data_IF_890339990345
#
_entry.id   IF_890339990345
#
_cell.length_a   1.000
_cell.length_b   1.000
_cell.length_c   1.000
_cell.angle_alpha   90.00
_cell.angle_beta   90.00
_cell.angle_gamma   90.00
#
_symmetry.space_group_name_H-M   'P 1'
#
loop_
_entity.id
_entity.type
_entity.pdbx_description
1 polymer ?
#
# COMPACT_ATOMS: atom_id res chain seq x y z
N UNK A 1 -8.10 -33.79 -12.41
CA UNK A 1 -8.08 -33.19 -11.41
C UNK A 1 -6.64 -33.72 -10.51
N UNK A 2 -6.14 -33.68 -10.84
CA UNK A 2 -4.25 -33.80 -9.93
C UNK A 2 -3.83 -32.66 -9.57
N UNK A 3 -4.33 -32.61 -7.91
CA UNK A 3 -3.99 -32.03 -6.73
C UNK A 3 -2.81 -31.98 -6.73
N UNK A 4 -2.05 -30.78 -6.77
CA UNK A 4 -0.72 -30.72 -6.64
C UNK A 4 -0.35 -30.75 -4.96
N UNK A 5 0.63 -32.23 -4.97
CA UNK A 5 0.68 -32.29 -3.21
C UNK A 5 1.29 -31.90 -2.68
N UNK A 6 0.43 -30.57 -2.15
CA UNK A 6 1.21 -29.19 -1.07
C UNK A 6 1.86 -30.13 0.26
N UNK A 7 2.47 -30.73 0.06
CA UNK A 7 3.57 -31.91 1.33
C UNK A 7 4.64 -31.10 0.88
N UNK A 8 5.06 -30.56 0.37
CA UNK A 8 6.86 -29.34 0.00
C UNK A 8 6.14 -28.32 1.23
N UNK A 9 7.38 -28.06 1.60
CA UNK A 9 7.29 -26.63 2.65
C UNK A 9 7.57 -25.12 1.74
N UNK A 10 6.97 -24.63 1.46
CA UNK A 10 7.46 -23.43 0.69
C UNK A 10 7.95 -22.56 1.34
N UNK A 11 9.37 -22.18 0.58
CA UNK A 11 10.34 -21.33 0.94
C UNK A 11 9.45 -20.11 1.05
N UNK A 12 9.99 -19.14 1.92
CA UNK A 12 9.67 -17.39 1.89
C UNK A 12 10.92 -16.88 2.24
N UNK A 13 11.14 -15.59 1.60
CA UNK A 13 11.93 -14.57 1.40
C UNK A 13 11.35 -13.20 2.13
N UNK A 14 11.43 -12.79 3.21
CA UNK A 14 10.56 -11.87 4.02
C UNK A 14 11.08 -10.44 4.22
N UNK A 15 9.96 -9.53 3.79
CA UNK A 15 10.66 -8.38 3.69
C UNK A 15 11.08 -7.75 5.71
N UNK A 16 10.86 -8.08 6.26
CA UNK A 16 11.74 -7.89 7.36
C UNK A 16 12.01 -9.23 8.11
N UNK A 17 12.76 -9.74 9.33
CA UNK A 17 13.51 -10.97 9.64
C UNK A 17 12.44 -11.59 10.89
N UNK A 18 11.19 -10.76 11.39
CA UNK A 18 10.66 -10.60 12.37
C UNK A 18 8.84 -11.47 11.63
N UNK A 19 8.97 -10.87 10.46
CA UNK A 19 7.32 -10.78 9.74
C UNK A 19 6.97 -9.57 10.18
N UNK A 20 6.91 -8.50 10.65
CA UNK A 20 5.69 -7.55 11.31
C UNK A 20 5.66 -6.64 10.61
N UNK A 21 6.29 -6.80 9.17
CA UNK A 21 6.39 -5.57 8.46
C UNK A 21 4.55 -5.84 7.44
N UNK A 22 4.20 -4.68 7.30
CA UNK A 22 2.76 -4.40 6.53
C UNK A 22 2.90 -5.23 5.47
N UNK A 23 3.80 -5.32 4.94
CA UNK A 23 4.22 -6.09 3.76
C UNK A 23 3.51 -7.60 4.00
N UNK A 24 5.08 -8.17 4.45
CA UNK A 24 4.94 -9.96 5.48
C UNK A 24 3.02 -10.06 5.58
N UNK A 25 2.76 -9.15 6.54
CA UNK A 25 1.69 -9.36 7.46
C UNK A 25 0.14 -9.28 6.41
N UNK A 26 0.29 -8.78 5.26
CA UNK A 26 -1.12 -8.81 4.63
C UNK A 26 -0.47 -9.30 2.80
N UNK A 27 0.23 -10.10 2.74
CA UNK A 27 0.39 -10.76 1.42
C UNK A 27 0.62 -12.41 2.36
N UNK A 28 1.80 -13.02 1.21
CA UNK A 28 2.02 -14.24 1.15
C UNK A 28 1.41 -15.20 2.45
N UNK A 29 1.96 -14.57 3.76
CA UNK A 29 2.21 -15.45 4.75
C UNK A 29 0.91 -14.88 5.46
N UNK A 30 0.34 -14.16 4.95
CA UNK A 30 -1.42 -14.24 5.40
C UNK A 30 -2.26 -14.55 4.87
N UNK A 31 -2.45 -14.79 3.27
CA UNK A 31 -2.56 -16.35 2.59
C UNK A 31 -2.41 -17.66 3.40
N UNK A 32 -0.87 -17.95 3.40
CA UNK A 32 -0.54 -19.41 3.94
C UNK A 32 -1.87 -19.45 5.14
N UNK A 33 -1.28 -18.32 6.00
CA UNK A 33 -2.20 -18.53 7.23
C UNK A 33 -3.70 -18.64 6.78
N UNK A 34 -4.69 -18.51 6.13
CA UNK A 34 -5.99 -18.24 5.73
C UNK A 34 -6.11 -19.87 5.08
N UNK A 35 -5.03 -20.45 4.40
CA UNK A 35 -5.34 -21.76 3.76
C UNK A 35 -4.78 -23.10 4.29
N UNK A 36 -4.01 -22.68 5.49
CA UNK A 36 -3.49 -23.89 6.64
C UNK A 36 -2.17 -24.29 5.65
N UNK A 37 -1.20 -23.39 4.84
CA UNK A 37 -0.24 -23.60 4.01
C UNK A 37 1.31 -23.77 5.45
N UNK A 38 2.23 -24.47 4.96
CA UNK A 38 3.06 -24.24 5.92
C UNK A 38 4.19 -23.45 5.34
N UNK A 39 5.10 -22.95 5.43
CA UNK A 39 5.96 -22.17 5.35
C UNK A 39 7.69 -22.11 6.21
N UNK A 40 8.53 -21.96 4.87
CA UNK A 40 9.97 -21.57 6.02
C UNK A 40 10.53 -20.20 5.29
N UNK A 41 11.15 -19.39 6.23
CA UNK A 41 12.01 -18.39 6.18
C UNK A 41 13.15 -18.98 5.62
N UNK A 42 13.64 -18.62 4.58
CA UNK A 42 14.80 -18.92 3.73
C UNK A 42 16.15 -17.93 3.41
N UNK A 43 16.86 -18.58 3.30
CA UNK A 43 18.21 -17.19 2.95
C UNK A 43 18.37 -17.30 1.29
N UNK A 44 17.89 -18.63 0.85
CA UNK A 44 18.48 -19.27 -0.80
C UNK A 44 16.84 -20.21 -1.14
N UNK A 45 17.74 -20.68 -2.00
CA UNK A 45 16.88 -21.66 -2.59
C UNK A 45 16.89 -23.60 -2.27
N UNK A 46 18.20 -23.81 -2.06
CA UNK A 46 18.82 -25.14 -1.83
C UNK A 46 17.74 -25.85 -1.68
N UNK A 47 17.12 -25.93 -0.42
CA UNK A 47 16.31 -26.71 0.10
C UNK A 47 14.45 -27.36 0.18
N UNK A 48 14.46 -26.21 -0.88
CA UNK A 48 12.98 -25.79 -1.32
C UNK A 48 12.58 -25.64 -2.69
N UNK A 49 11.31 -26.51 -3.49
CA UNK A 49 11.01 -27.32 -5.03
C UNK A 49 10.78 -25.38 -5.15
N UNK A 50 9.63 -24.82 -4.13
CA UNK A 50 8.66 -23.44 -4.68
C UNK A 50 8.87 -22.42 -3.55
N UNK A 51 9.54 -21.44 -3.84
CA UNK A 51 9.96 -20.17 -3.10
C UNK A 51 9.35 -19.27 -3.42
N UNK A 52 8.75 -17.75 -2.24
CA UNK A 52 7.72 -17.00 -2.91
C UNK A 52 9.17 -15.90 -2.01
N UNK A 53 9.12 -15.18 -2.99
CA UNK A 53 10.17 -14.11 -2.60
C UNK A 53 9.57 -12.61 -2.46
N UNK A 54 9.69 -11.63 -1.02
CA UNK A 54 9.52 -10.58 -0.98
C UNK A 54 10.36 -8.96 -1.65
N UNK A 55 9.38 -7.99 -1.53
CA UNK A 55 10.54 -6.98 -2.87
C UNK A 55 12.22 -6.91 -2.09
N UNK A 56 12.24 -7.21 -0.59
CA UNK A 56 13.64 -7.42 -0.19
C UNK A 56 14.14 -8.14 -0.58
N UNK A 57 14.21 -9.22 -1.70
CA UNK A 57 14.90 -10.44 -1.87
C UNK A 57 15.81 -10.13 -3.03
N UNK A 58 16.54 -10.03 -2.79
CA UNK A 58 18.70 -9.75 -3.47
C UNK A 58 18.27 -10.56 -4.82
N UNK A 59 17.51 -9.66 -5.87
CA UNK A 59 17.74 -9.86 -6.91
C UNK A 59 19.03 -10.68 -7.67
N UNK A 60 20.10 -9.58 -7.57
CA UNK A 60 21.34 -9.99 -7.76
C UNK A 60 21.55 -11.59 -7.50
N UNK A 61 20.65 -12.27 -6.32
CA UNK A 61 21.32 -13.72 -6.13
C UNK A 61 20.08 -14.70 -6.73
N UNK A 62 19.08 -14.47 -6.80
CA UNK A 62 17.30 -14.94 -7.07
C UNK A 62 17.49 -15.38 -8.56
N UNK A 63 17.94 -14.65 -9.66
CA UNK A 63 18.42 -14.77 -11.13
C UNK A 63 19.28 -15.87 -11.63
N UNK A 64 19.88 -16.22 -10.71
CA UNK A 64 20.59 -17.68 -11.10
C UNK A 64 20.04 -18.89 -10.20
N UNK A 65 18.95 -18.34 -10.07
CA UNK A 65 18.14 -20.01 -9.56
C UNK A 65 17.90 -20.98 -10.25
N UNK A 66 18.09 -22.13 -10.34
CA UNK A 66 18.31 -23.56 -10.97
C UNK A 66 16.46 -23.41 -11.94
N UNK A 67 16.79 -23.80 -13.13
CA UNK A 67 15.11 -23.80 -13.92
C UNK A 67 14.17 -24.96 -12.88
N UNK A 68 14.44 -26.26 -12.57
CA UNK A 68 13.91 -26.70 -11.70
C UNK A 68 13.27 -26.43 -10.16
N UNK A 69 13.72 -25.07 -10.00
CA UNK A 69 13.34 -24.50 -8.80
C UNK A 69 12.29 -23.33 -9.13
N UNK A 70 11.30 -23.26 -8.25
CA UNK A 70 9.69 -22.48 -8.86
C UNK A 70 9.68 -21.27 -7.89
N UNK A 71 9.99 -19.97 -8.44
CA UNK A 71 10.34 -18.54 -7.88
C UNK A 71 8.66 -18.04 -8.05
N UNK A 72 8.17 -17.46 -7.28
CA UNK A 72 6.91 -16.94 -6.89
C UNK A 72 7.49 -15.11 -6.85
N UNK A 73 7.58 -13.73 -7.09
CA UNK A 73 8.44 -12.60 -7.19
C UNK A 73 6.78 -11.81 -6.78
N UNK A 74 6.87 -11.31 -5.72
CA UNK A 74 5.67 -10.50 -4.99
C UNK A 74 6.32 -9.12 -4.60
N UNK A 75 5.80 -8.17 -5.84
CA UNK A 75 5.90 -6.53 -6.08
C UNK A 75 5.15 -5.78 -5.97
N UNK A 76 4.34 -5.56 -4.43
CA UNK A 76 3.22 -4.75 -4.35
C UNK A 76 3.10 -3.61 -4.69
N UNK A 77 4.31 -2.74 -5.14
CA UNK A 77 5.00 -1.49 -5.33
C UNK A 77 4.91 -1.14 -6.81
N UNK A 78 5.47 -0.22 -7.27
CA UNK A 78 5.64 0.07 -8.77
C UNK A 78 6.77 0.36 -8.83
N UNK A 79 7.72 -0.34 -8.78
CA UNK A 79 9.27 -0.42 -8.68
C UNK A 79 9.34 0.05 -10.22
N UNK A 80 9.11 -0.55 -11.27
CA UNK A 80 9.94 -0.15 -12.51
C UNK A 80 9.28 1.10 -13.04
N UNK A 81 8.44 1.93 -12.38
CA UNK A 81 7.83 2.95 -12.85
C UNK A 81 8.17 4.28 -11.65
N UNK A 82 10.14 3.79 -11.18
CA UNK A 82 10.79 4.48 -11.29
C UNK A 82 11.08 5.91 -11.84
N UNK A 83 11.48 6.85 -11.75
CA UNK A 83 11.89 8.12 -13.10
C UNK A 83 13.11 7.73 -13.18
N UNK A 84 13.37 7.64 -14.27
CA UNK A 84 14.63 7.47 -15.24
C UNK A 84 15.46 8.35 -14.47
N UNK A 85 16.80 8.78 -14.48
CA UNK A 85 17.96 9.44 -13.80
C UNK A 85 19.02 8.74 -13.28
N UNK A 86 20.34 9.84 -13.47
CA UNK A 86 21.88 9.34 -13.38
C UNK A 86 21.84 8.57 -12.06
N UNK A 87 21.20 8.76 -10.62
CA UNK A 87 21.04 8.34 -9.84
C UNK A 87 20.38 6.99 -9.82
N UNK A 88 19.69 6.45 -10.77
CA UNK A 88 19.55 4.57 -11.23
C UNK A 88 20.51 4.28 -11.35
N UNK A 89 21.68 4.34 -11.89
CA UNK A 89 22.62 4.26 -12.74
C UNK A 89 23.59 3.84 -11.63
N UNK A 90 23.63 4.14 -10.34
CA UNK A 90 24.55 3.94 -9.33
C UNK A 90 24.25 3.10 -8.63
N UNK A 91 22.48 3.03 -8.34
CA UNK A 91 22.08 2.35 -7.25
C UNK A 91 22.25 1.27 -7.01
N UNK A 92 23.35 0.39 -8.05
CA UNK A 92 23.22 -0.96 -7.46
C UNK A 92 24.75 -1.25 -6.73
N UNK A 93 25.40 -0.08 -7.27
CA UNK A 93 26.82 -0.16 -6.29
C UNK A 93 26.53 0.75 -5.22
N UNK A 94 25.94 1.51 -4.89
CA UNK A 94 25.23 1.81 -3.74
C UNK A 94 24.55 0.98 -2.35
N UNK A 95 23.63 -0.22 -2.97
CA UNK A 95 23.25 -1.39 -2.61
C UNK A 95 23.87 -1.97 -2.28
N UNK A 96 24.98 -2.31 -2.98
CA UNK A 96 26.38 -3.37 -2.32
C UNK A 96 27.21 -2.52 -1.64
N UNK A 97 27.73 -1.40 -1.47
CA UNK A 97 28.40 -0.72 -0.09
C UNK A 97 27.60 -0.70 0.73
N UNK A 98 26.05 -0.66 1.00
CA UNK A 98 25.57 -1.27 2.12
C UNK A 98 24.70 -1.92 2.49
N UNK A 99 25.41 -3.06 1.97
CA UNK A 99 25.22 -5.01 1.90
C UNK A 99 24.01 -4.96 2.05
N UNK A 100 23.11 -4.25 0.85
CA UNK A 100 21.51 -4.65 0.57
C UNK A 100 21.94 -5.44 -0.21
N UNK A 101 23.18 -5.77 -1.52
CA UNK A 101 22.75 -6.63 -2.23
C UNK A 101 24.05 -7.42 -1.84
N UNK A 102 24.16 -9.19 -2.89
CA UNK A 102 25.35 -9.71 -2.34
C UNK A 102 26.77 -9.39 -3.47
N UNK A 103 26.29 -9.50 -5.07
CA UNK A 103 26.65 -8.86 -5.44
C UNK A 103 26.73 -7.18 -6.24
N UNK A 104 28.06 -6.71 -6.62
CA UNK A 104 28.03 -5.75 -7.56
C UNK A 104 27.43 -5.78 -8.87
N UNK A 105 26.54 -4.73 -8.66
CA UNK A 105 25.84 -4.87 -9.78
C UNK A 105 25.99 -3.14 -10.35
N UNK A 106 25.55 -2.90 -11.64
CA UNK A 106 26.10 -0.84 -11.68
C UNK A 106 24.68 -0.97 -12.03
N UNK A 107 23.22 -1.75 -12.21
CA UNK A 107 21.99 -1.24 -12.44
C UNK A 107 21.87 -2.38 -11.57
N UNK A 108 20.66 -2.36 -10.46
CA UNK A 108 19.90 -3.39 -10.18
C UNK A 108 18.12 -2.97 -10.80
N UNK A 109 17.71 -2.39 -11.55
CA UNK A 109 16.77 -2.53 -12.13
C UNK A 109 17.00 -3.09 -12.83
N UNK A 110 17.89 -3.77 -13.80
CA UNK A 110 18.36 -4.68 -14.72
C UNK A 110 18.36 -6.71 -13.73
N UNK A 111 18.80 -6.65 -13.15
CA UNK A 111 18.88 -7.40 -11.75
C UNK A 111 17.40 -7.79 -11.44
N UNK A 112 16.43 -6.63 -11.52
CA UNK A 112 15.28 -6.98 -10.92
C UNK A 112 14.48 -7.01 -12.61
N UNK A 113 14.85 -7.04 -13.77
CA UNK A 113 13.98 -7.01 -14.83
C UNK A 113 14.43 -8.39 -15.16
N UNK A 114 15.56 -9.02 -14.54
CA UNK A 114 16.15 -10.84 -15.06
C UNK A 114 15.73 -11.76 -14.16
N UNK A 115 14.94 -10.84 -12.87
CA UNK A 115 14.84 -11.95 -12.02
C UNK A 115 12.91 -11.93 -12.49
N UNK A 116 12.62 -11.20 -13.07
CA UNK A 116 11.14 -11.02 -13.61
C UNK A 116 11.25 -11.79 -14.87
N UNK A 117 11.72 -11.74 -15.51
CA UNK A 117 12.11 -12.90 -16.75
C UNK A 117 12.22 -14.39 -16.33
N UNK A 118 12.71 -14.36 -15.01
CA UNK A 118 13.33 -15.63 -14.66
C UNK A 118 12.07 -16.60 -13.77
N UNK A 119 11.40 -15.90 -13.28
CA UNK A 119 10.29 -16.06 -12.49
C UNK A 119 9.50 -16.76 -13.40
N UNK A 120 8.39 -17.78 -12.21
CA UNK A 120 7.78 -19.29 -12.63
C UNK A 120 6.00 -18.05 -12.71
N UNK A 121 5.81 -17.07 -11.41
CA UNK A 121 5.21 -16.34 -11.50
C UNK A 121 5.35 -15.14 -10.94
N UNK A 122 4.67 -14.01 -10.81
CA UNK A 122 4.32 -12.58 -10.58
C UNK A 122 3.54 -12.04 -9.72
N UNK A 123 3.83 -11.59 -8.63
CA UNK A 123 2.22 -10.76 -8.41
C UNK A 123 3.15 -9.84 -7.66
N UNK A 124 1.73 -8.74 -8.35
CA UNK A 124 1.67 -7.19 -8.19
C UNK A 124 0.43 -6.97 -7.51
N UNK A 125 0.33 -5.48 -7.24
CA UNK A 125 -0.78 -4.97 -6.49
C UNK A 125 -2.31 -4.50 -7.68
N UNK A 126 -1.79 -3.92 -8.62
CA UNK A 126 -2.71 -3.79 -9.58
C UNK A 126 -2.52 -4.08 -10.75
N UNK A 127 -3.22 -3.28 -11.45
CA UNK A 127 -3.63 -3.89 -13.09
C UNK A 127 -2.44 -2.84 -13.78
N UNK A 128 -2.18 -1.87 -13.35
CA UNK A 128 -1.44 -0.92 -13.76
C UNK A 128 -0.03 -1.43 -13.82
N UNK A 129 0.42 -1.78 -12.99
CA UNK A 129 1.69 -2.31 -12.37
C UNK A 129 1.65 -3.72 -13.34
N UNK A 130 0.76 -4.68 -13.32
CA UNK A 130 0.82 -5.59 -14.03
C UNK A 130 0.85 -5.76 -15.04
N UNK A 131 0.60 -4.73 -16.05
CA UNK A 131 0.76 -4.02 -17.62
C UNK A 131 2.06 -3.69 -17.92
N UNK A 132 2.73 -3.31 -16.65
CA UNK A 132 4.55 -2.72 -16.78
C UNK A 132 4.90 -4.32 -16.51
N UNK A 133 4.73 -5.26 -15.48
CA UNK A 133 5.24 -6.10 -15.92
C UNK A 133 5.28 -7.27 -16.48
N UNK A 134 4.10 -7.27 -17.22
CA UNK A 134 3.85 -8.07 -18.88
C UNK A 134 4.98 -8.11 -19.90
N UNK A 135 5.69 -6.97 -19.38
CA UNK A 135 7.28 -6.80 -21.06
C UNK A 135 7.94 -7.82 -20.44
N UNK A 136 8.18 -7.98 -18.95
CA UNK A 136 9.07 -9.55 -18.55
C UNK A 136 8.81 -10.69 -18.26
N UNK A 137 7.60 -10.69 -17.79
CA UNK A 137 6.56 -12.32 -17.63
C UNK A 137 5.37 -12.28 -18.00
N UNK A 138 5.13 -13.65 -18.87
CA UNK A 138 3.91 -14.09 -19.01
C UNK A 138 2.99 -14.60 -18.01
N UNK A 139 3.36 -14.87 -16.84
CA UNK A 139 2.16 -15.09 -15.53
C UNK A 139 2.45 -13.95 -14.74
N UNK A 140 1.73 -13.37 -14.94
CA UNK A 140 1.56 -11.96 -14.07
C UNK A 140 0.22 -11.97 -13.32
N UNK A 141 0.05 -11.97 -12.00
CA UNK A 141 -1.30 -11.49 -11.11
C UNK A 141 -1.58 -10.24 -10.34
N UNK A 142 -2.28 -10.10 -10.63
CA UNK A 142 -2.77 -8.66 -9.57
C UNK A 142 -3.56 -8.66 -8.44
N UNK A 143 -2.67 -8.94 -7.20
CA UNK A 143 -3.37 -9.17 -5.72
C UNK A 143 -3.01 -8.38 -4.41
N UNK A 144 -4.14 -7.79 -4.18
CA UNK A 144 -4.39 -6.69 -3.36
C UNK A 144 -3.96 -7.27 -1.93
N UNK A 145 -3.81 -6.46 -1.28
CA UNK A 145 -3.27 -6.73 0.34
C UNK A 145 -4.45 -7.10 0.89
N UNK A 146 -4.32 -8.43 2.03
CA UNK A 146 -5.54 -8.84 2.86
C UNK A 146 -5.19 -8.00 4.08
N UNK A 147 -6.11 -7.46 4.22
CA UNK A 147 -6.24 -6.67 5.42
C UNK A 147 -6.95 -6.98 6.57
N UNK A 148 -6.80 -8.26 7.17
CA UNK A 148 -7.40 -8.65 8.01
C UNK A 148 -7.15 -8.40 9.33
N UNK A 149 -6.13 -7.80 9.43
CA UNK A 149 -4.96 -7.21 10.49
C UNK A 149 -6.27 -5.51 10.95
N UNK A 150 -7.29 -5.35 10.24
CA UNK A 150 -7.62 -4.12 10.30
C UNK A 150 -9.29 -4.70 10.64
N UNK A 151 -9.57 -4.51 11.82
CA UNK A 151 -11.01 -4.50 12.12
C UNK A 151 -12.06 -3.79 11.82
N UNK A 152 -13.00 -4.74 11.66
CA UNK A 152 -14.36 -4.05 10.81
C UNK A 152 -15.33 -3.23 11.77
N UNK A 153 -15.34 -2.14 11.97
CA UNK A 153 -16.30 -1.18 12.65
C UNK A 153 -17.31 -0.15 12.06
N UNK A 154 -18.58 -0.58 12.58
CA UNK A 154 -19.57 0.02 11.71
C UNK A 154 -19.71 1.28 11.21
N UNK A 155 -20.17 1.87 10.34
CA UNK A 155 -20.09 3.64 10.26
C UNK A 155 -20.99 4.04 11.00
N UNK A 156 -20.78 5.23 11.50
CA UNK A 156 -21.07 6.33 12.67
C UNK A 156 -20.90 7.42 11.88
N UNK A 157 -22.34 8.64 12.20
CA UNK A 157 -22.02 9.84 12.45
C UNK A 157 -21.33 10.16 13.40
N UNK A 158 -20.19 11.22 13.40
CA UNK A 158 -19.43 11.68 14.52
C UNK A 158 -20.32 12.93 15.58
N UNK A 159 -20.43 12.56 16.70
CA UNK A 159 -21.12 13.40 17.29
C UNK A 159 -19.99 15.00 18.10
N UNK A 160 -18.72 15.02 17.23
CA UNK A 160 -18.06 16.01 17.49
C UNK A 160 -18.20 17.07 17.17
N UNK A 161 -18.22 18.47 18.01
CA UNK A 161 -18.64 19.71 17.64
C UNK A 161 -17.91 20.43 16.34
N UNK A 162 -16.53 20.11 16.28
CA UNK A 162 -15.78 20.22 15.01
C UNK A 162 -15.81 19.03 13.64
N UNK A 163 -14.86 19.35 13.15
CA UNK A 163 -14.62 18.84 11.45
C UNK A 163 -13.00 17.17 11.58
N UNK A 164 -13.34 16.62 12.19
CA UNK A 164 -11.94 15.37 12.68
C UNK A 164 -11.76 14.87 11.36
N UNK A 165 -10.76 15.03 10.77
CA UNK A 165 -10.20 14.23 9.48
C UNK A 165 -9.14 13.91 9.55
N UNK A 166 -8.97 12.57 8.67
CA UNK A 166 -7.67 11.52 9.42
C UNK A 166 -7.25 11.20 7.89
N UNK A 167 -6.04 11.07 8.25
CA UNK A 167 -4.74 10.64 7.22
C UNK A 167 -3.64 9.70 7.58
N UNK A 168 -3.70 8.60 7.66
CA UNK A 168 -2.72 7.60 7.43
C UNK A 168 -1.62 7.41 6.75
N UNK A 169 -0.07 7.04 6.87
CA UNK A 169 1.00 7.01 5.99
C UNK A 169 2.29 7.28 6.18
N UNK A 170 3.12 6.74 5.38
CA UNK A 170 4.54 7.20 5.60
C UNK A 170 4.92 8.86 5.37
N UNK A 171 5.94 9.03 6.28
CA UNK A 171 6.26 10.94 6.45
C UNK A 171 6.84 10.93 5.11
N UNK A 172 7.33 10.11 4.10
CA UNK A 172 7.53 10.21 3.07
C UNK A 172 6.49 10.57 2.01
N UNK A 173 5.10 10.37 2.13
CA UNK A 173 3.86 10.41 1.81
C UNK A 173 3.31 12.10 2.07
N UNK A 174 3.69 12.77 3.32
CA UNK A 174 3.31 14.05 3.52
C UNK A 174 3.34 14.90 2.42
N UNK A 175 4.34 15.25 1.14
CA UNK A 175 3.99 15.93 0.12
C UNK A 175 2.81 16.22 -0.33
N UNK A 176 2.00 14.82 -0.52
CA UNK A 176 0.42 14.53 -1.23
C UNK A 176 -0.40 15.52 -0.06
N UNK A 177 -0.18 15.40 1.36
CA UNK A 177 -1.32 16.21 2.15
C UNK A 177 -1.13 17.03 1.81
N UNK A 178 0.08 18.19 2.14
CA UNK A 178 0.14 19.44 1.79
C UNK A 178 0.09 19.61 0.29
N UNK A 179 -0.33 19.05 -0.75
CA UNK A 179 -1.22 19.58 -1.67
C UNK A 179 -2.91 19.94 -1.41
N UNK A 180 -2.98 19.33 -0.58
CA UNK A 180 -4.57 19.84 -0.08
C UNK A 180 -4.56 21.02 1.32
N UNK A 181 -3.82 21.33 1.55
CA UNK A 181 -3.70 22.14 2.34
C UNK A 181 -4.54 23.38 2.12
N UNK A 182 -4.44 23.56 0.73
CA UNK A 182 -5.38 25.32 0.54
C UNK A 182 -6.94 24.76 0.77
N UNK A 183 -7.26 23.59 0.24
CA UNK A 183 -8.65 23.35 0.12
C UNK A 183 -9.07 23.09 2.10
N UNK A 184 -8.54 22.64 2.97
CA UNK A 184 -8.23 22.42 4.52
C UNK A 184 -8.68 23.52 5.20
N UNK A 185 -7.58 24.55 4.35
CA UNK A 185 -7.33 25.84 5.26
C UNK A 185 -8.54 26.47 5.19
N UNK A 186 -9.43 26.50 4.21
CA UNK A 186 -10.33 27.25 3.23
C UNK A 186 -11.54 26.60 4.28
N UNK A 187 -11.50 25.70 4.32
CA UNK A 187 -13.34 25.03 5.78
C UNK A 187 -12.72 25.29 7.02
N UNK A 188 -11.16 25.27 7.40
CA UNK A 188 -10.92 25.45 8.38
C UNK A 188 -11.41 27.42 9.08
N UNK A 189 -11.41 28.34 8.36
CA UNK A 189 -12.19 29.51 8.29
C UNK A 189 -13.59 29.38 8.89
N UNK A 190 -14.50 28.37 8.59
CA UNK A 190 -15.84 28.33 9.07
C UNK A 190 -15.94 27.36 10.08
N UNK A 191 -15.31 26.33 10.33
CA UNK A 191 -15.54 25.42 11.33
C UNK A 191 -14.20 25.02 12.16
N UNK A 192 -14.40 24.71 13.07
CA UNK A 192 -13.25 23.86 14.16
C UNK A 192 -12.75 22.34 13.31
N UNK A 193 -11.68 22.58 12.29
CA UNK A 193 -11.39 21.68 11.98
C UNK A 193 -10.03 20.98 12.86
N UNK A 194 -9.84 20.14 12.72
CA UNK A 194 -8.81 19.08 13.01
C UNK A 194 -7.97 17.83 11.94
N UNK A 195 -6.74 17.81 11.63
CA UNK A 195 -6.34 17.10 10.83
C UNK A 195 -5.59 15.93 11.64
N UNK A 196 -5.92 15.14 11.66
CA UNK A 196 -4.83 13.93 12.51
C UNK A 196 -4.72 13.09 11.42
N UNK A 197 -2.78 12.83 11.76
CA UNK A 197 -2.13 12.41 11.14
C UNK A 197 -1.68 11.05 12.05
N UNK A 198 -1.76 9.79 11.16
CA UNK A 198 -1.26 8.79 12.35
C UNK A 198 -0.12 8.29 11.08
N UNK A 199 1.53 8.08 11.87
CA UNK A 199 2.66 8.40 10.48
C UNK A 199 3.77 7.79 12.22
N UNK A 200 5.14 7.79 10.94
CA UNK A 200 6.08 7.71 11.67
C UNK A 200 6.30 9.30 12.43
N UNK A 201 6.27 9.79 13.71
CA UNK A 201 6.80 10.74 14.28
C UNK A 201 8.15 11.19 14.08
N UNK A 202 9.48 10.03 13.79
CA UNK A 202 10.69 10.18 13.48
C UNK A 202 10.46 9.70 12.09
N UNK A 203 11.06 10.44 11.13
CA UNK A 203 11.69 9.97 9.56
C UNK A 203 13.39 9.91 9.91
N UNK A 204 14.04 8.45 9.30
CA UNK A 204 15.40 8.98 9.19
C UNK A 204 15.44 9.05 7.68
N UNK A 205 16.38 10.25 7.79
CA UNK A 205 16.99 10.75 6.33
C UNK A 205 18.08 10.52 5.82
N UNK A 206 18.25 9.70 4.44
CA UNK A 206 19.35 9.42 3.81
C UNK A 206 19.63 8.00 4.27
N UNK A 207 19.39 7.19 3.73
CA UNK A 207 20.06 5.53 3.77
C UNK A 207 19.63 4.82 5.48
N UNK A 208 18.29 5.37 5.69
CA UNK A 208 17.91 5.62 7.15
C UNK A 208 19.27 5.09 8.40
N UNK A 209 20.18 6.50 7.92
CA UNK A 209 21.41 6.42 9.07
C UNK A 209 22.09 7.12 9.45
N UNK A 210 21.61 8.68 9.08
CA UNK A 210 22.00 9.85 9.18
C UNK A 210 21.06 11.04 8.93
N UNK A 211 20.95 12.01 9.80
CA UNK A 211 19.93 12.50 10.30
C UNK A 211 18.36 12.68 10.58
N UNK A 212 17.55 12.56 11.53
CA UNK A 212 16.81 12.07 11.97
C UNK A 212 15.72 13.67 11.77
N UNK A 213 14.73 13.64 11.14
CA UNK A 213 13.27 14.62 10.69
C UNK A 213 12.27 14.59 11.49
N UNK A 214 11.68 15.39 12.33
CA UNK A 214 10.44 15.15 13.15
C UNK A 214 9.23 15.65 12.31
N UNK A 215 7.84 14.95 12.67
CA UNK A 215 7.22 15.02 11.74
C UNK A 215 7.03 16.33 12.00
N UNK A 216 6.49 16.47 13.18
CA UNK A 216 6.27 18.37 14.01
C UNK A 216 7.10 19.13 13.29
N UNK A 217 8.24 19.38 12.57
CA UNK A 217 8.71 20.11 11.97
C UNK A 217 8.15 20.46 11.06
N UNK A 218 7.78 18.91 9.70
CA UNK A 218 7.49 18.98 8.72
C UNK A 218 5.71 19.76 8.55
N UNK A 219 5.28 19.65 9.60
CA UNK A 219 3.59 20.05 9.94
C UNK A 219 3.80 21.75 10.75
N UNK A 220 4.85 22.45 11.09
CA UNK A 220 4.69 23.42 11.66
C UNK A 220 4.14 24.68 10.61
N UNK A 221 4.07 24.78 9.83
CA UNK A 221 3.99 26.08 8.83
C UNK A 221 2.29 25.68 8.11
N UNK A 222 1.71 24.63 8.72
CA UNK A 222 0.63 24.51 7.93
C UNK A 222 -0.57 24.62 8.05
N UNK A 223 -0.61 25.90 9.09
CA UNK A 223 -1.87 27.06 9.39
C UNK A 223 -3.38 26.24 9.36
N UNK A 224 -3.32 24.51 10.00
CA UNK A 224 -4.46 24.30 10.93
C UNK A 224 -4.05 23.79 11.84
N UNK A 225 -5.23 23.40 12.66
CA UNK A 225 -4.95 22.60 13.99
C UNK A 225 -4.60 20.65 13.88
N UNK A 226 -3.14 20.76 13.57
CA UNK A 226 -2.68 19.03 13.00
C UNK A 226 -2.26 18.68 14.37
N UNK A 227 -3.17 17.11 14.75
CA UNK A 227 -2.55 16.09 15.45
C UNK A 227 -2.16 14.97 15.02
N UNK A 228 -0.61 14.75 15.90
CA UNK A 228 0.28 13.72 15.34
C UNK A 228 0.03 12.32 16.22
N UNK A 229 0.22 11.13 15.26
CA UNK A 229 0.11 9.83 16.16
C UNK A 229 0.81 8.91 15.54
N UNK A 230 1.73 8.64 16.40
CA UNK A 230 2.43 6.96 16.14
C UNK A 230 1.94 6.07 15.61
N UNK A 231 2.25 5.55 14.65
CA UNK A 231 1.73 4.88 13.49
C UNK A 231 1.85 3.49 14.30
N UNK A 232 0.75 3.06 14.29
CA UNK A 232 0.32 1.38 14.67
C UNK A 232 -1.38 1.40 14.25
N UNK A 233 -1.52 -0.23 14.38
CA UNK A 233 -2.73 -1.20 14.02
C UNK A 233 -3.92 -0.14 15.04
N UNK A 234 -3.57 -0.89 16.13
CA UNK A 234 -4.66 -0.07 17.08
C UNK A 234 -4.63 1.59 17.17
N UNK A 235 -3.62 2.46 17.14
CA UNK A 235 -3.71 4.09 17.14
C UNK A 235 -4.35 4.42 15.72
N UNK A 236 -4.19 3.88 15.10
CA UNK A 236 -5.08 4.22 13.34
C UNK A 236 -6.51 3.55 13.92
N UNK A 237 -6.81 2.79 14.49
CA UNK A 237 -8.13 2.19 14.98
C UNK A 237 -8.83 3.11 15.90
N UNK A 238 -8.13 3.70 16.71
CA UNK A 238 -8.49 4.48 17.67
C UNK A 238 -9.19 5.90 17.10
N UNK A 239 -7.87 7.14 16.39
CA UNK A 239 -7.99 7.77 16.28
C UNK A 239 -9.29 8.15 14.79
N UNK A 240 -8.90 7.05 14.22
CA UNK A 240 -9.88 6.64 12.85
C UNK A 240 -11.57 6.99 13.56
N UNK A 241 -11.81 5.94 14.80
CA UNK A 241 -13.12 6.04 15.33
C UNK A 241 -13.55 7.56 15.95
N UNK A 242 -12.45 8.43 16.16
CA UNK A 242 -12.65 9.81 16.39
C UNK A 242 -13.53 10.53 15.56
N UNK A 243 -13.03 10.07 14.17
CA UNK A 243 -12.93 11.15 12.89
C UNK A 243 -14.24 10.90 12.48
N UNK A 244 -14.60 11.71 11.33
CA UNK A 244 -15.54 11.95 10.61
C UNK A 244 -15.29 11.59 9.09
N UNK A 245 -14.04 11.71 8.56
CA UNK A 245 -13.66 11.58 7.32
C UNK A 245 -12.50 11.46 7.29
N UNK A 246 -11.98 10.74 6.71
CA UNK A 246 -10.54 10.21 5.91
C UNK A 246 -10.06 10.79 4.79
N UNK A 247 -8.78 11.01 4.39
CA UNK A 247 -8.26 11.47 2.96
C UNK A 247 -7.40 10.86 2.60
N UNK A 248 -7.22 10.80 1.28
CA UNK A 248 -6.23 9.39 0.49
C UNK A 248 -5.86 10.37 -0.79
N UNK A 249 -5.03 11.58 0.02
CA UNK A 249 -4.11 12.36 -1.16
C UNK A 249 -3.20 11.62 -2.17
N UNK A 250 -2.85 11.85 -3.49
CA UNK A 250 -2.00 11.50 -4.08
C UNK A 250 -1.33 11.97 -5.11
N UNK A 251 -0.45 12.37 -5.20
CA UNK A 251 0.76 13.22 -6.07
C UNK A 251 0.58 12.55 -7.59
N UNK A 252 -0.42 13.02 -8.07
CA UNK A 252 -1.01 12.66 -9.50
C UNK A 252 0.04 12.63 -10.91
N UNK A 253 0.93 13.43 -10.51
CA UNK A 253 1.95 13.67 -11.36
C UNK A 253 3.55 12.72 -10.56
N UNK A 254 3.45 11.97 -9.85
CA UNK A 254 4.26 10.90 -9.51
C UNK A 254 4.14 9.61 -10.42
N UNK A 255 4.53 8.92 -10.99
CA UNK A 255 4.19 7.68 -11.54
C UNK A 255 3.91 6.50 -10.30
N UNK A 256 4.99 6.90 -9.53
CA UNK A 256 5.25 5.96 -8.63
C UNK A 256 4.08 5.77 -7.85
N UNK A 257 3.50 7.33 -7.19
CA UNK A 257 2.60 7.10 -6.53
C UNK A 257 1.39 6.84 -6.97
N UNK A 258 0.95 7.15 -8.49
CA UNK A 258 -0.06 6.58 -9.29
C UNK A 258 -0.23 5.00 -9.40
N UNK A 259 0.57 4.26 -9.38
CA UNK A 259 0.84 2.99 -9.63
C UNK A 259 0.71 2.52 -8.18
N UNK A 260 0.25 3.12 -7.09
CA UNK A 260 -0.10 2.03 -5.68
C UNK A 260 -1.17 2.20 -6.15
N UNK A 261 -1.59 1.12 -5.32
CA UNK A 261 -3.42 0.15 -5.11
C UNK A 261 -3.83 1.06 -3.86
N UNK A 262 -5.16 1.24 -3.96
CA UNK A 262 -6.42 1.24 -3.31
C UNK A 262 -6.33 1.04 -1.70
N UNK A 263 -4.91 0.57 -1.07
CA UNK A 263 -4.94 -0.08 0.20
C UNK A 263 -5.83 1.12 1.45
N UNK A 264 -5.21 2.11 1.06
CA UNK A 264 -5.64 3.54 2.16
C UNK A 264 -7.12 3.87 1.72
N UNK A 265 -7.92 3.38 1.05
CA UNK A 265 -9.20 3.76 0.91
C UNK A 265 -10.39 2.60 1.63
N UNK A 266 -9.27 1.19 1.66
CA UNK A 266 -10.39 -0.25 1.98
C UNK A 266 -9.76 -0.05 3.18
N UNK A 267 -8.61 0.36 3.71
CA UNK A 267 -8.44 0.81 5.54
C UNK A 267 -9.17 1.86 6.03
N UNK A 268 -9.92 2.77 5.34
CA UNK A 268 -10.69 3.32 5.81
C UNK A 268 -11.92 3.56 5.94
N UNK A 269 -12.39 2.22 5.40
CA UNK A 269 -13.56 1.59 4.63
C UNK A 269 -13.88 0.55 5.41
N UNK A 270 -12.53 0.02 5.86
CA UNK A 270 -13.22 -1.21 7.02
C UNK A 270 -13.41 -0.67 8.16
N UNK A 271 -12.52 0.57 8.71
CA UNK A 271 -12.86 1.11 10.26
C UNK A 271 -14.01 2.12 10.25
N UNK A 272 -15.09 2.09 9.10
CA UNK A 272 -16.61 2.99 8.77
C UNK A 272 -15.88 4.20 8.91
N UNK A 273 -15.47 4.43 7.82
CA UNK A 273 -15.40 6.14 7.47
C UNK A 273 -15.70 5.73 6.03
N UNK A 274 -16.23 7.23 5.75
CA UNK A 274 -15.92 8.01 4.39
C UNK A 274 -14.57 8.31 3.89
N UNK A 275 -14.00 8.00 2.90
CA UNK A 275 -12.98 8.44 2.23
C UNK A 275 -13.16 9.70 1.06
N UNK A 276 -12.27 10.49 1.15
CA UNK A 276 -12.04 11.47 -0.10
C UNK A 276 -10.82 11.20 -0.34
N UNK A 277 -10.67 10.92 -1.67
CA UNK A 277 -9.40 10.52 -2.31
C UNK A 277 -8.80 11.54 -3.20
N UNK A 278 -7.65 11.24 -4.01
CA UNK A 278 -6.91 11.88 -4.95
C UNK A 278 -7.40 10.43 -6.44
N UNK A 279 -7.89 11.34 -7.78
CA UNK A 279 -8.40 10.11 -8.73
C UNK A 279 -6.98 9.55 -9.31
N UNK A 280 -6.35 8.61 -8.59
CA UNK A 280 -5.62 7.74 -9.09
C UNK A 280 -6.27 6.50 -9.87
N UNK A 281 -5.51 5.91 -10.68
CA UNK A 281 -6.42 5.22 -11.82
C UNK A 281 -7.08 3.95 -10.69
N UNK A 282 -5.91 3.46 -9.15
CA UNK A 282 -6.14 2.28 -8.47
C UNK A 282 -7.76 2.78 -7.13
N UNK A 283 -7.51 4.36 -6.85
CA UNK A 283 -8.97 4.68 -6.30
C UNK A 283 -10.00 4.90 -7.17
N UNK A 284 -9.78 4.86 -8.38
CA UNK A 284 -11.23 5.54 -9.39
C UNK A 284 -12.07 4.01 -9.23
N UNK A 285 -10.84 2.80 -9.14
CA UNK A 285 -11.61 1.34 -9.68
C UNK A 285 -12.29 1.45 -8.34
N UNK A 286 -11.52 1.83 -6.89
CA UNK A 286 -12.44 1.43 -5.70
C UNK A 286 -13.66 1.98 -5.50
N UNK A 287 -13.72 3.33 -6.00
CA UNK A 287 -14.76 4.14 -5.75
C UNK A 287 -16.05 3.75 -6.92
N UNK A 288 -15.41 3.18 -7.96
CA UNK A 288 -16.33 2.23 -9.23
C UNK A 288 -17.11 1.77 -8.29
N UNK A 289 -16.08 0.13 -7.75
CA UNK A 289 -16.67 -0.18 -7.26
C UNK A 289 -18.12 -0.60 -6.44
N UNK A 290 -17.68 0.74 -5.34
CA UNK A 290 -18.03 0.92 -4.44
C UNK A 290 -19.63 1.46 -4.67
N UNK A 291 -19.58 2.09 -5.94
CA UNK A 291 -20.61 2.96 -7.03
C UNK A 291 -20.69 4.34 -6.62
N UNK A 292 -19.39 4.77 -5.87
CA UNK A 292 -19.13 6.25 -5.17
C UNK A 292 -19.03 7.30 -6.10
N UNK A 293 -18.50 6.79 -7.31
CA UNK A 293 -18.39 7.75 -8.50
C UNK A 293 -17.42 8.99 -8.64
N UNK A 294 -17.23 10.06 -8.40
CA UNK A 294 -17.25 11.43 -8.71
C UNK A 294 -16.95 12.21 -7.09
N UNK A 295 -18.44 11.76 -6.62
CA UNK A 295 -18.69 12.17 -5.34
C UNK A 295 -17.66 12.15 -4.32
N UNK A 296 -16.43 11.37 -4.62
CA UNK A 296 -15.20 11.03 -3.30
C UNK A 296 -13.73 11.05 -4.17
N UNK A 297 -13.93 11.59 -5.40
CA UNK A 297 -12.49 11.81 -6.13
C UNK A 297 -12.43 13.21 -6.36
N UNK A 298 -10.99 13.58 -6.26
CA UNK A 298 -10.29 15.10 -6.20
C UNK A 298 -9.36 14.93 -7.52
N UNK A 299 -9.33 15.84 -8.09
CA UNK A 299 -7.87 15.90 -9.14
C UNK A 299 -7.43 17.83 -8.80
N UNK A 300 -8.33 17.95 -8.93
CA UNK A 300 -7.76 19.72 -8.63
C UNK A 300 -7.72 20.13 -6.50
N UNK A 301 -7.64 21.41 -6.44
CA UNK A 301 -7.86 21.68 -4.99
C UNK A 301 -9.14 22.05 -5.05
N UNK A 302 -9.57 22.71 -6.20
CA UNK A 302 -11.28 23.36 -6.44
C UNK A 302 -12.08 21.73 -6.06
N UNK A 303 -11.91 20.45 -6.79
CA UNK A 303 -12.69 19.27 -5.88
C UNK A 303 -12.42 19.37 -4.82
N UNK A 304 -11.31 18.94 -4.46
CA UNK A 304 -11.00 18.85 -3.20
C UNK A 304 -11.79 19.50 -1.62
N UNK A 305 -11.82 21.16 -2.52
CA UNK A 305 -12.73 21.82 -1.51
C UNK A 305 -13.87 22.00 -1.44
N UNK A 306 -14.81 21.50 -2.70
CA UNK A 306 -15.95 21.57 -3.06
C UNK A 306 -16.65 20.06 -2.52
N UNK A 307 -15.59 18.98 -2.58
CA UNK A 307 -16.29 17.64 -2.13
C UNK A 307 -16.22 17.82 -0.14
N UNK A 308 -15.16 18.14 0.09
CA UNK A 308 -15.04 18.77 1.65
C UNK A 308 -16.16 19.42 2.13
N UNK A 309 -16.01 20.76 1.68
CA UNK A 309 -17.25 21.23 2.36
C UNK A 309 -19.00 20.89 2.27
N UNK A 310 -18.85 19.83 1.25
CA UNK A 310 -20.30 19.34 1.06
C UNK A 310 -20.39 18.25 2.14
N UNK A 311 -18.93 17.43 1.96
CA UNK A 311 -19.67 16.65 3.53
C UNK A 311 -19.21 17.01 4.98
N UNK A 312 -18.68 18.33 4.86
CA UNK A 312 -18.67 19.17 6.33
C UNK A 312 -20.59 19.64 6.69
N UNK A 313 -20.80 20.47 5.27
CA UNK A 313 -22.40 20.37 5.80
C UNK A 313 -23.00 19.19 5.52
N UNK A 314 -23.29 18.53 5.06
CA UNK A 314 -24.37 16.95 4.82
C UNK A 314 -23.69 15.89 5.87
N UNK A 315 -23.86 15.00 7.21
CA UNK A 315 -23.21 14.13 8.05
C UNK A 315 -24.04 13.16 7.63
N UNK A 316 -25.06 13.25 6.91
CA UNK A 316 -25.94 11.86 6.39
C UNK A 316 -25.35 11.51 4.92
N UNK A 317 -24.85 12.17 4.06
CA UNK A 317 -23.66 11.78 3.08
C UNK A 317 -22.80 11.29 3.49
N UNK A 318 -21.91 11.56 4.65
CA UNK A 318 -20.39 10.67 5.38
C UNK A 318 -20.80 9.38 5.68
N UNK A 319 -22.54 9.12 6.11
CA UNK A 319 -22.58 7.68 6.61
C UNK A 319 -22.69 7.53 5.40
N UNK A 320 -23.88 7.42 4.16
CA UNK A 320 -24.23 7.06 3.15
C UNK A 320 -22.88 6.34 2.33
N UNK A 321 -21.51 6.79 2.33
CA UNK A 321 -20.83 7.11 1.31
C UNK A 321 -19.26 6.00 2.24
N UNK A 322 -19.43 5.80 3.77
CA UNK A 322 -18.93 5.07 4.65
C UNK A 322 -19.83 3.35 4.74
N UNK A 323 -21.09 3.48 4.60
CA UNK A 323 -21.80 2.23 4.05
C UNK A 323 -21.38 1.43 2.99
N UNK A 324 -21.42 2.79 1.78
CA UNK A 324 -21.26 1.94 0.40
C UNK A 324 -19.74 1.38 0.44
N UNK A 325 -18.91 2.23 0.62
CA UNK A 325 -17.23 1.78 1.10
C UNK A 325 -17.19 0.40 1.61
N UNK A 326 -17.73 0.36 3.11
CA UNK A 326 -17.86 -1.10 3.90
C UNK A 326 -18.86 -1.76 3.15
N UNK A 327 -19.38 -1.86 2.65
CA UNK A 327 -20.05 -3.42 1.83
C UNK A 327 -18.90 -3.31 0.83
N UNK A 328 -18.60 -2.66 -0.10
CA UNK A 328 -17.16 -3.13 -1.27
C UNK A 328 -16.31 -3.91 -0.45
N UNK A 329 -15.93 -3.56 0.94
CA UNK A 329 -14.68 -4.08 1.46
C UNK A 329 -15.28 -5.58 1.60
N UNK A 330 -16.71 -5.86 2.72
CA UNK A 330 -17.15 -6.89 3.10
C UNK A 330 -17.41 -7.70 2.01
N UNK A 331 -17.66 -6.97 0.60
CA UNK A 331 -17.90 -8.15 -0.64
C UNK A 331 -16.58 -8.61 -1.69
N UNK A 332 -16.75 -7.24 -2.71
CA UNK A 332 -15.74 -7.39 -3.55
C UNK A 332 -14.37 -7.28 -3.60
N UNK A 333 -14.27 -6.99 -2.01
CA UNK A 333 -12.14 -6.54 -1.49
C UNK A 333 -12.49 -8.10 -0.10
N UNK A 334 -13.49 -8.45 -0.11
CA UNK A 334 -13.27 -9.52 1.23
C UNK A 334 -11.91 -10.41 1.13
N UNK A 335 -11.50 -10.75 2.02
CA UNK A 335 -10.22 -11.70 2.27
C UNK A 335 -10.65 -12.71 1.66
N UNK A 336 -11.49 -13.45 1.79
CA UNK A 336 -11.65 -14.77 0.69
C UNK A 336 -11.86 -14.51 -0.54
N UNK A 337 -12.33 -13.40 -1.03
CA UNK A 337 -12.14 -12.77 -2.86
C UNK A 337 -10.68 -13.06 -3.11
N UNK A 338 -9.88 -12.32 -1.91
CA UNK A 338 -8.54 -12.01 -2.39
C UNK A 338 -7.59 -12.74 -1.78
N UNK A 339 -8.06 -13.85 -1.22
CA UNK A 339 -7.24 -15.31 -1.57
C UNK A 339 -7.14 -16.61 -2.52
N UNK A 340 -8.40 -16.41 -2.61
CA UNK A 340 -9.16 -16.70 -4.08
C UNK A 340 -8.13 -16.63 -5.10
N UNK A 341 -7.42 -15.42 -5.03
CA UNK A 341 -6.42 -14.86 -6.59
C UNK A 341 -5.14 -15.08 -6.55
N UNK A 342 -4.98 -15.37 -5.02
CA UNK A 342 -3.53 -16.83 -4.89
C UNK A 342 -3.51 -17.73 -4.94
N UNK A 343 -4.82 -18.33 -4.83
CA UNK A 343 -4.98 -20.02 -5.65
C UNK A 343 -4.91 -20.07 -6.86
N UNK A 344 -5.44 -18.81 -7.41
CA UNK A 344 -5.61 -18.64 -9.22
C UNK A 344 -4.17 -18.65 -9.36
N UNK A 345 -3.16 -18.09 -8.75
CA UNK A 345 -1.79 -17.64 -9.17
C UNK A 345 -1.22 -19.90 -8.89
N UNK A 346 -1.80 -19.93 -7.67
CA UNK A 346 -0.83 -21.15 -7.40
C UNK A 346 -0.96 -22.69 -8.15
N UNK A 347 -2.44 -22.06 -8.65
CA UNK A 347 -2.73 -23.44 -10.01
C UNK A 347 -1.83 -23.11 -11.14
N UNK A 348 -1.25 -22.06 -11.52
CA UNK A 348 -0.81 -21.99 -12.87
C UNK A 348 0.96 -22.07 -12.41
N UNK A 349 1.23 -22.89 -11.11
CA UNK A 349 2.56 -23.62 -11.36
C UNK A 349 2.56 -24.74 -11.20
#
# INVERSE_FOLDING_TARGET
MTGCDMSATIGYVPHGPELERPFDRRRFPRYAAMRGLSFEVVPDWENHELVVLSPSADATLWVDTPSDRRIVVDLPDAYLDERHGLRRSFRGIAKWAAGESRRPVLSYSRAMERLLERADAVVCSTDEQAASISEYSDNVHAVLDLLGEIDVRAPKVSDSSGFDIVWEGLTATLPAVRQVLPALQSISTGCQLRLHLVTDLRSPRYMNRFFTRWTEDVVADWGIDVRLHQWSVETLAEVAAGCDLAIVPVDLLDPMAVGKPENRMRIFWRLGLPVVASASPANVRAATFAGLGDRVLCVTDEDWRHTLENLYERPEDRLELAEAGQATVLTAYSEESLACRWDQLFETL
#
